data_IF_119499115935
#
_entry.id   IF_119499115935
#
_cell.length_a   1.000
_cell.length_b   1.000
_cell.length_c   1.000
_cell.angle_alpha   90.00
_cell.angle_beta   90.00
_cell.angle_gamma   90.00
#
_symmetry.space_group_name_H-M   'P 1'
#
loop_
_entity.id
_entity.type
_entity.pdbx_description
1 polymer ?
#
# COMPACT_ATOMS: atom_id res chain seq x y z
N UNK A 1 -13.45 5.77 23.48
CA UNK A 1 -13.71 6.29 21.97
C UNK A 1 -13.63 4.66 21.64
N UNK A 2 -14.00 4.79 20.59
CA UNK A 2 -13.40 3.00 19.87
C UNK A 2 -12.36 3.65 19.24
N UNK A 3 -11.02 2.31 19.51
CA UNK A 3 -10.22 2.00 18.65
C UNK A 3 -9.96 2.42 16.66
N UNK A 4 -9.12 3.44 16.20
CA UNK A 4 -9.71 2.76 15.07
C UNK A 4 -8.59 1.87 14.45
N UNK A 5 -9.31 0.83 13.44
CA UNK A 5 -8.70 -0.27 12.99
C UNK A 5 -8.62 0.05 11.20
N UNK A 6 -7.18 -0.57 11.40
CA UNK A 6 -5.68 -0.58 10.12
C UNK A 6 -5.57 -2.23 9.34
N UNK A 7 -6.02 -2.03 8.71
CA UNK A 7 -5.13 -2.85 7.68
C UNK A 7 -4.22 -2.70 6.68
N UNK A 8 -3.34 -3.28 7.08
CA UNK A 8 -1.97 -2.66 6.22
C UNK A 8 -1.22 -4.52 5.56
N UNK A 9 -1.08 -4.36 4.41
CA UNK A 9 -1.01 -5.19 3.70
C UNK A 9 0.31 -5.69 3.57
N UNK A 10 0.84 -6.74 3.49
CA UNK A 10 2.57 -7.26 3.67
C UNK A 10 3.12 -6.52 4.80
N UNK A 11 2.19 -6.49 5.33
CA UNK A 11 2.93 -5.85 6.71
C UNK A 11 3.58 -6.80 7.97
N UNK A 12 4.41 -8.18 7.08
CA UNK A 12 5.83 -8.69 8.06
C UNK A 12 6.68 -7.84 7.66
N UNK A 13 7.27 -7.22 6.74
CA UNK A 13 8.52 -6.76 6.32
C UNK A 13 8.60 -5.16 6.00
N UNK A 14 9.52 -5.14 6.06
CA UNK A 14 9.73 -3.53 4.75
C UNK A 14 9.12 -2.27 6.18
N UNK A 15 9.06 -1.61 4.62
CA UNK A 15 7.84 -0.31 4.83
C UNK A 15 6.72 -0.75 6.11
N UNK A 16 6.13 -1.71 5.19
CA UNK A 16 4.82 -2.67 5.93
C UNK A 16 4.85 -2.69 7.35
N UNK A 17 5.70 -2.99 7.89
CA UNK A 17 6.27 -3.67 9.17
C UNK A 17 6.34 -2.44 10.14
N UNK A 18 6.65 -1.63 9.62
CA UNK A 18 6.92 0.25 10.01
C UNK A 18 6.12 0.87 10.24
N UNK A 19 4.98 0.92 9.31
CA UNK A 19 3.72 1.41 9.22
C UNK A 19 3.04 0.30 10.06
N UNK A 20 2.69 -0.96 10.14
CA UNK A 20 2.32 -1.66 11.55
C UNK A 20 2.37 -0.93 12.67
N UNK A 21 3.53 -1.11 13.21
CA UNK A 21 4.58 -0.15 14.41
C UNK A 21 3.90 0.91 14.72
N UNK A 22 3.81 1.98 13.87
CA UNK A 22 3.42 3.50 13.89
C UNK A 22 1.99 2.80 14.05
N UNK A 23 1.22 2.86 13.72
CA UNK A 23 -0.06 2.96 13.75
C UNK A 23 -0.47 2.23 15.06
N UNK A 24 0.20 0.95 15.47
CA UNK A 24 0.26 0.54 16.79
C UNK A 24 0.39 1.21 17.73
N UNK A 25 1.28 2.02 17.83
CA UNK A 25 2.13 2.69 18.70
C UNK A 25 0.81 4.31 18.83
N UNK A 26 -0.22 4.83 18.09
CA UNK A 26 -1.35 5.46 17.65
C UNK A 26 -2.63 5.41 18.82
N UNK A 27 -2.29 3.63 18.87
CA UNK A 27 -3.43 3.12 19.93
C UNK A 27 -4.79 2.91 18.67
N UNK A 28 -4.07 2.39 17.43
CA UNK A 28 -4.78 1.78 16.32
C UNK A 28 -5.03 0.02 16.90
N UNK A 29 -6.26 -0.74 16.48
CA UNK A 29 -6.10 -1.73 16.41
C UNK A 29 -5.90 -2.39 14.69
N UNK A 30 -4.56 -2.99 14.73
CA UNK A 30 -3.69 -2.92 13.38
C UNK A 30 -3.51 -4.59 12.67
N UNK A 31 -4.39 -4.61 11.99
CA UNK A 31 -4.29 -6.26 10.83
C UNK A 31 -3.27 -5.96 10.16
N UNK A 32 -2.01 -7.22 10.72
CA UNK A 32 -1.24 -7.20 9.80
C UNK A 32 -0.93 -8.07 9.09
N UNK A 33 -1.91 -7.67 7.65
CA UNK A 33 -1.58 -9.04 6.55
C UNK A 33 -0.37 -9.22 6.01
N UNK A 34 -0.14 -10.58 5.88
CA UNK A 34 0.70 -11.43 5.47
C UNK A 34 0.42 -12.90 4.60
N UNK A 35 0.69 -12.87 3.21
CA UNK A 35 0.54 -14.03 2.25
C UNK A 35 1.23 -15.23 3.00
N UNK A 36 2.30 -15.40 3.89
CA UNK A 36 2.07 -16.39 4.73
C UNK A 36 2.14 -16.23 6.32
N UNK A 37 1.41 -17.02 6.78
CA UNK A 37 0.57 -16.82 8.42
C UNK A 37 2.06 -17.11 9.48
N UNK A 38 3.11 -18.04 9.19
CA UNK A 38 3.94 -18.07 10.48
C UNK A 38 4.62 -16.78 9.96
N UNK A 39 5.30 -15.89 8.48
CA UNK A 39 6.08 -14.76 8.79
C UNK A 39 5.04 -13.66 9.43
N UNK A 40 4.11 -13.76 9.11
CA UNK A 40 2.52 -12.77 9.76
C UNK A 40 2.89 -13.01 11.19
N UNK A 41 2.95 -14.39 11.62
CA UNK A 41 2.54 -14.60 13.52
C UNK A 41 4.10 -14.09 14.36
N UNK A 42 5.33 -14.37 13.61
CA UNK A 42 6.47 -13.92 13.70
C UNK A 42 7.01 -12.05 13.52
N UNK A 43 6.55 -12.03 12.85
CA UNK A 43 6.25 -10.15 13.19
C UNK A 43 5.59 -9.63 13.61
N UNK A 44 4.34 -10.18 13.86
CA UNK A 44 3.28 -9.70 14.71
C UNK A 44 4.16 -9.91 16.67
N UNK A 45 4.70 -10.91 16.93
CA UNK A 45 5.57 -11.21 17.81
C UNK A 45 6.80 -10.15 18.46
N UNK A 46 7.44 -9.82 17.04
CA UNK A 46 8.74 -8.89 17.31
C UNK A 46 7.88 -7.64 17.32
N UNK A 47 6.80 -7.35 17.10
CA UNK A 47 6.06 -5.84 17.70
C UNK A 47 5.31 -5.99 18.93
N UNK A 48 5.15 -7.33 20.00
CA UNK A 48 4.49 -7.25 21.25
C UNK A 48 4.72 -6.17 22.14
N UNK A 49 4.01 -5.65 22.11
CA UNK A 49 4.19 -4.37 23.53
C UNK A 49 3.91 -3.15 22.79
N UNK A 50 4.11 -3.05 21.19
CA UNK A 50 3.68 -2.06 20.71
C UNK A 50 2.43 -1.29 20.44
N UNK A 51 1.26 -1.85 20.72
CA UNK A 51 0.16 -1.70 20.55
C UNK A 51 -0.36 -3.43 20.52
N UNK A 52 -2.37 -2.85 20.06
CA UNK A 52 -2.79 -4.13 19.46
C UNK A 52 -2.63 -4.53 17.94
N UNK A 53 -1.42 -5.39 17.48
CA UNK A 53 -1.18 -6.03 16.27
C UNK A 53 -2.08 -7.70 16.36
N UNK A 54 -2.70 -7.75 15.48
CA UNK A 54 -3.38 -8.29 14.77
C UNK A 54 -2.87 -9.27 13.67
N UNK A 55 -2.07 -10.59 13.48
CA UNK A 55 -1.26 -10.99 12.12
C UNK A 55 -3.02 -11.56 11.37
N UNK A 56 -2.72 -11.80 10.13
CA UNK A 56 -3.87 -11.94 8.98
C UNK A 56 -3.24 -12.40 8.07
N UNK A 57 -3.83 -13.80 7.65
CA UNK A 57 -3.21 -14.41 6.20
C UNK A 57 -3.72 -13.32 4.97
N UNK A 58 -3.12 -13.22 4.42
CA UNK A 58 -3.60 -11.98 3.31
C UNK A 58 -2.33 -12.29 2.11
N UNK A 59 -2.83 -12.97 1.36
CA UNK A 59 -2.35 -12.83 -0.20
C UNK A 59 -3.01 -11.97 -0.60
N UNK A 60 -2.91 -10.79 -1.66
CA UNK A 60 -3.98 -9.73 -1.94
C UNK A 60 -3.95 -10.36 -3.68
N UNK A 61 -3.28 -11.46 -4.22
CA UNK A 61 -3.54 -12.00 -5.41
C UNK A 61 -4.78 -13.24 -5.58
N UNK A 62 -5.19 -13.46 -3.95
CA UNK A 62 -5.84 -14.66 -3.52
C UNK A 62 -7.25 -14.00 -3.67
N UNK A 63 -8.14 -14.30 -4.23
CA UNK A 63 -9.65 -13.95 -3.82
C UNK A 63 -10.71 -14.37 -2.59
N UNK A 64 -10.12 -15.52 -1.91
CA UNK A 64 -10.33 -15.99 -1.04
C UNK A 64 -10.07 -15.96 0.47
N UNK A 65 -8.44 -15.40 0.41
CA UNK A 65 -8.14 -14.67 1.44
C UNK A 65 -8.25 -13.08 1.67
N UNK A 66 -8.61 -12.48 -0.03
CA UNK A 66 -9.04 -10.97 0.75
C UNK A 66 -10.33 -11.23 1.05
N UNK A 67 -10.77 -12.14 0.85
CA UNK A 67 -12.61 -12.14 0.87
C UNK A 67 -12.52 -12.63 3.16
N UNK A 68 -11.61 -13.40 3.19
CA UNK A 68 -11.59 -14.33 4.62
C UNK A 68 -11.40 -13.16 5.51
N UNK A 69 -10.63 -11.99 4.75
CA UNK A 69 -9.16 -11.21 5.55
C UNK A 69 -10.32 -10.15 6.34
N UNK A 70 -10.99 -9.53 5.12
CA UNK A 70 -12.50 -8.20 5.29
C UNK A 70 -13.55 -8.85 6.67
N UNK A 71 -14.02 -10.18 6.35
CA UNK A 71 -14.84 -11.07 7.20
C UNK A 71 -14.54 -11.24 8.55
N UNK A 72 -13.52 -11.60 8.67
CA UNK A 72 -12.31 -11.70 10.20
C UNK A 72 -12.51 -9.92 10.47
N UNK A 73 -12.38 -9.14 9.82
CA UNK A 73 -12.24 -7.47 10.44
C UNK A 73 -13.95 -7.07 10.73
N UNK A 74 -14.91 -7.35 9.66
CA UNK A 74 -16.46 -7.21 9.74
C UNK A 74 -16.70 -7.65 11.08
N UNK A 75 -16.70 -9.03 11.44
CA UNK A 75 -17.25 -9.97 12.38
C UNK A 75 -16.59 -9.57 14.09
N UNK A 76 -15.61 -8.93 13.77
CA UNK A 76 -14.77 -8.26 14.86
C UNK A 76 -15.07 -7.09 15.36
N UNK A 77 -15.21 -6.10 14.39
CA UNK A 77 -15.23 -4.44 14.51
C UNK A 77 -16.36 -4.05 13.68
N UNK A 78 -17.36 -4.24 12.26
CA UNK A 78 -17.95 -3.83 11.83
C UNK A 78 -18.09 -2.69 11.21
N UNK A 79 -16.14 -2.59 10.80
CA UNK A 79 -15.97 -1.39 10.05
C UNK A 79 -14.59 -1.38 9.87
N UNK A 80 -13.94 -0.66 8.95
CA UNK A 80 -12.34 -0.71 8.90
C UNK A 80 -11.96 1.03 8.54
N UNK A 81 -11.15 1.39 9.57
CA UNK A 81 -10.76 2.91 9.33
C UNK A 81 -10.12 3.32 8.26
N UNK A 82 -8.87 2.64 8.43
CA UNK A 82 -7.24 2.95 7.30
C UNK A 82 -7.11 1.62 6.54
N UNK A 83 -6.95 1.27 5.34
CA UNK A 83 -6.46 1.02 4.17
C UNK A 83 -5.31 1.34 4.10
N UNK A 84 -4.11 0.03 3.93
CA UNK A 84 -2.82 0.77 3.49
C UNK A 84 -2.70 -0.74 2.08
N UNK A 85 -2.45 -0.28 1.29
CA UNK A 85 -2.16 -1.09 0.27
C UNK A 85 -0.63 -1.08 -0.35
N UNK A 86 0.13 -1.81 0.79
CA UNK A 86 1.75 -1.75 0.87
C UNK A 86 2.35 -3.01 0.19
N UNK A 87 1.33 -4.30 0.20
CA UNK A 87 2.06 -5.30 -0.66
C UNK A 87 2.43 -4.94 -2.10
N UNK A 88 3.20 -5.44 -2.79
CA UNK A 88 3.67 -5.33 -3.79
C UNK A 88 5.02 -6.16 -4.26
N UNK A 89 5.35 -6.20 -5.32
CA UNK A 89 6.84 -7.10 -6.26
C UNK A 89 7.05 -6.07 -7.18
N UNK A 90 8.53 -6.19 -7.31
CA UNK A 90 9.04 -5.90 -8.53
C UNK A 90 10.14 -6.99 -9.31
N UNK A 91 9.91 -7.45 -10.28
CA UNK A 91 9.74 -8.31 -11.05
C UNK A 91 11.24 -7.76 -12.07
N UNK A 92 12.22 -8.54 -12.43
CA UNK A 92 13.01 -7.74 -13.46
C UNK A 92 12.42 -8.04 -15.15
N UNK A 93 13.43 -7.30 -15.92
CA UNK A 93 12.38 -7.63 -17.40
C UNK A 93 12.86 -6.03 -17.44
N UNK A 94 13.58 -5.83 -18.62
CA UNK A 94 12.58 -4.27 -19.25
C UNK A 94 12.03 -4.30 -20.66
N UNK A 95 11.63 -3.57 -20.98
CA UNK A 95 10.55 -2.91 -21.97
C UNK A 95 11.11 -3.53 -22.98
N UNK A 96 12.17 -4.30 -23.50
CA UNK A 96 12.32 -5.06 -24.69
C UNK A 96 12.07 -6.65 -24.32
N UNK A 97 11.99 -7.22 -23.33
CA UNK A 97 12.76 -8.31 -22.70
C UNK A 97 11.01 -9.14 -21.47
N UNK A 98 10.32 -8.48 -20.69
CA UNK A 98 9.81 -8.58 -20.38
C UNK A 98 8.70 -10.12 -20.83
N UNK A 99 8.28 -10.81 -20.44
CA UNK A 99 7.31 -11.76 -20.60
C UNK A 99 6.18 -11.86 -20.05
N UNK A 100 5.22 -12.54 -20.74
CA UNK A 100 3.53 -12.49 -20.37
C UNK A 100 3.53 -12.71 -19.23
N UNK A 101 4.41 -13.70 -18.39
CA UNK A 101 4.44 -14.61 -17.16
C UNK A 101 4.30 -12.99 -16.07
N UNK A 102 5.75 -12.56 -16.44
CA UNK A 102 6.24 -11.10 -15.46
C UNK A 102 5.17 -9.85 -15.24
N UNK A 103 4.38 -10.10 -16.09
CA UNK A 103 3.35 -8.90 -16.47
C UNK A 103 2.25 -9.18 -15.67
N UNK A 104 1.71 -10.62 -16.13
CA UNK A 104 0.60 -10.95 -15.01
C UNK A 104 0.95 -10.55 -13.85
N UNK A 105 2.17 -11.20 -13.31
CA UNK A 105 2.15 -11.73 -11.50
C UNK A 105 2.39 -10.04 -11.25
N UNK A 106 3.33 -9.09 -11.88
CA UNK A 106 3.42 -7.67 -11.77
C UNK A 106 2.16 -7.40 -11.20
N UNK A 107 0.89 -7.68 -12.19
CA UNK A 107 -0.68 -6.91 -12.63
C UNK A 107 -0.96 -7.35 -11.04
N UNK A 108 -0.59 -8.31 -10.80
CA UNK A 108 -1.95 -9.38 -9.94
C UNK A 108 -1.29 -8.51 -8.55
N UNK A 109 0.10 -8.60 -8.33
CA UNK A 109 0.25 -8.37 -6.90
C UNK A 109 0.58 -6.61 -6.63
N UNK A 110 0.83 -5.79 -7.93
CA UNK A 110 0.36 -4.40 -7.81
C UNK A 110 -0.75 -3.58 -8.38
N UNK A 111 -1.48 -3.75 -8.99
CA UNK A 111 -2.51 -3.22 -9.07
C UNK A 111 -4.55 -4.17 -9.02
N UNK A 112 -4.23 -5.12 -9.32
CA UNK A 112 -5.51 -6.14 -9.41
C UNK A 112 -5.58 -6.72 -7.95
N UNK A 113 -4.87 -7.11 -7.28
CA UNK A 113 -4.89 -7.47 -6.06
C UNK A 113 -5.37 -6.14 -5.03
N UNK A 114 -4.67 -5.23 -5.11
CA UNK A 114 -4.88 -3.61 -4.51
C UNK A 114 -6.19 -3.21 -4.77
N UNK A 115 -6.98 -3.47 -5.85
CA UNK A 115 -7.62 -2.77 -6.52
C UNK A 115 -8.83 -3.40 -6.02
N UNK A 116 -8.94 -4.94 -6.01
CA UNK A 116 -9.89 -5.89 -5.50
C UNK A 116 -10.31 -5.96 -4.29
N UNK A 117 -9.35 -5.77 -3.30
CA UNK A 117 -9.43 -5.70 -2.35
C UNK A 117 -9.88 -4.66 -1.48
N UNK A 118 -9.89 -3.51 -2.23
CA UNK A 118 -10.26 -2.01 -2.09
C UNK A 118 -11.48 -1.87 -2.25
N UNK A 119 -11.93 -2.83 -3.00
CA UNK A 119 -13.61 -2.60 -3.84
C UNK A 119 -14.07 -3.40 -2.65
N UNK A 120 -13.73 -4.46 -2.12
CA UNK A 120 -14.24 -5.50 -0.96
C UNK A 120 -14.35 -4.95 0.00
N UNK A 121 -13.48 -3.94 0.96
CA UNK A 121 -12.87 -3.12 2.01
C UNK A 121 -14.28 -1.95 1.80
N UNK A 122 -14.93 -1.28 1.03
CA UNK A 122 -15.43 -0.15 0.82
C UNK A 122 -16.82 -0.17 1.58
N UNK A 123 -17.35 -1.47 1.68
CA UNK A 123 -18.64 -1.43 2.65
C UNK A 123 -18.36 -1.29 4.15
N UNK A 124 -17.27 -1.80 4.67
CA UNK A 124 -16.90 -1.10 6.15
C UNK A 124 -16.28 -0.10 6.04
N UNK A 125 -15.45 0.63 5.15
CA UNK A 125 -14.92 1.94 5.20
C UNK A 125 -15.97 2.70 5.25
N UNK A 126 -16.73 2.99 4.77
CA UNK A 126 -18.56 3.43 4.76
C UNK A 126 -18.75 3.17 6.26
N UNK A 127 -18.81 2.76 6.47
CA UNK A 127 -19.50 2.55 8.47
C UNK A 127 -18.08 3.37 9.11
N UNK A 128 -17.17 3.62 8.94
CA UNK A 128 -15.89 4.87 9.53
C UNK A 128 -16.66 6.38 9.91
N UNK A 129 -16.26 6.81 11.01
CA UNK A 129 -16.48 8.19 10.44
C UNK A 129 -14.78 8.70 9.84
N UNK A 130 -14.07 8.45 9.73
CA UNK A 130 -12.86 8.62 9.27
C UNK A 130 -11.84 7.79 8.06
N UNK A 131 -12.70 7.39 6.80
CA UNK A 131 -12.73 6.18 6.31
C UNK A 131 -10.79 7.14 5.28
N UNK A 132 -9.88 5.97 5.42
CA UNK A 132 -8.50 6.65 4.46
C UNK A 132 -8.15 5.38 3.86
N UNK A 133 -7.55 5.04 2.61
CA UNK A 133 -6.96 4.65 1.35
C UNK A 133 -5.81 5.10 1.28
N UNK A 134 -4.49 4.64 1.61
CA UNK A 134 -2.90 4.89 0.98
C UNK A 134 -2.68 3.48 -0.05
N UNK A 135 -2.17 3.73 -1.38
CA UNK A 135 -1.81 2.87 -2.22
C UNK A 135 -0.17 3.28 -1.96
N UNK A 136 0.52 2.82 -1.71
CA UNK A 136 1.95 2.72 -2.11
C UNK A 136 2.48 2.50 -2.99
N UNK A 137 2.59 3.33 -4.25
CA UNK A 137 2.70 3.77 -5.37
C UNK A 137 4.38 4.23 -5.29
N UNK A 138 5.06 4.42 -6.30
CA UNK A 138 6.73 4.73 -6.79
C UNK A 138 6.50 5.93 -7.60
N UNK A 139 7.73 6.39 -7.77
CA UNK A 139 7.42 7.07 -8.75
C UNK A 139 7.88 6.94 -10.11
N UNK A 140 8.35 5.30 -10.28
CA UNK A 140 8.49 4.48 -11.30
C UNK A 140 7.06 4.44 -11.84
N UNK A 141 5.97 5.30 -11.10
CA UNK A 141 4.52 4.87 -11.74
C UNK A 141 4.15 6.53 -12.67
N UNK A 142 4.93 7.15 -12.51
CA UNK A 142 4.70 8.34 -13.56
C UNK A 142 5.19 8.78 -14.32
N UNK A 143 4.34 8.90 -15.38
CA UNK A 143 4.60 9.58 -17.32
C UNK A 143 5.46 10.85 -17.02
N UNK A 144 5.48 11.97 -16.02
CA UNK A 144 6.10 12.82 -15.86
C UNK A 144 7.36 12.76 -14.83
N UNK A 145 7.78 12.18 -14.31
CA UNK A 145 9.39 11.36 -14.03
C UNK A 145 9.76 10.44 -14.73
N UNK A 146 9.05 9.79 -15.47
CA UNK A 146 10.02 8.37 -16.74
C UNK A 146 10.30 9.29 -17.84
N UNK A 147 9.49 10.56 -18.15
CA UNK A 147 9.85 11.24 -19.55
C UNK A 147 11.00 12.59 -18.90
N UNK A 148 11.19 12.52 -17.86
CA UNK A 148 12.34 13.38 -17.47
C UNK A 148 13.79 12.21 -16.75
N UNK A 149 13.76 11.88 -17.09
CA UNK A 149 14.62 11.09 -15.93
C UNK A 149 16.29 11.76 -17.01
N UNK A 150 17.37 11.14 -15.97
CA UNK A 150 18.62 11.65 -16.07
C UNK A 150 19.18 11.01 -17.38
N UNK A 151 19.38 11.78 -18.75
CA UNK A 151 19.94 11.07 -19.51
C UNK A 151 21.11 9.49 -19.59
N UNK A 152 21.54 10.25 -18.31
CA UNK A 152 22.58 8.91 -17.85
C UNK A 152 21.99 7.89 -16.70
N UNK A 153 20.63 7.77 -17.37
CA UNK A 153 19.89 6.42 -16.02
C UNK A 153 19.76 5.71 -17.56
N UNK A 154 20.44 4.26 -17.15
CA UNK A 154 19.98 3.12 -18.14
C UNK A 154 18.42 2.72 -17.66
N UNK A 155 17.84 2.75 -19.27
CA UNK A 155 16.30 2.82 -18.95
C UNK A 155 16.29 0.98 -19.08
N UNK A 156 17.12 0.35 -19.23
CA UNK A 156 17.41 -1.19 -20.00
C UNK A 156 16.67 -1.70 -18.31
N UNK A 157 17.83 -1.00 -17.48
CA UNK A 157 17.65 -1.23 -16.00
C UNK A 157 16.35 -1.37 -15.09
N UNK A 158 15.28 -0.48 -15.83
CA UNK A 158 13.79 -0.41 -15.44
C UNK A 158 13.24 -1.60 -15.51
N UNK A 159 12.61 -1.66 -14.42
CA UNK A 159 11.52 -3.07 -14.54
C UNK A 159 10.06 -2.76 -14.98
N UNK A 160 10.18 -2.62 -16.56
CA UNK A 160 9.05 -2.41 -17.09
C UNK A 160 7.53 -3.21 -16.48
N UNK A 161 7.14 -4.06 -15.86
CA UNK A 161 6.21 -4.50 -15.81
C UNK A 161 5.95 -3.95 -14.18
N UNK A 162 6.74 -3.66 -13.45
CA UNK A 162 6.50 -2.59 -12.14
C UNK A 162 5.87 -1.44 -12.55
N UNK A 163 6.73 -0.74 -13.19
CA UNK A 163 6.23 0.61 -13.79
C UNK A 163 5.18 1.02 -14.59
N UNK A 164 4.70 -0.23 -15.49
CA UNK A 164 3.50 -0.55 -15.91
C UNK A 164 2.12 -0.06 -14.64
N UNK A 165 2.76 -1.15 -14.00
CA UNK A 165 1.40 -1.89 -12.88
C UNK A 165 1.24 -0.79 -11.77
N UNK A 166 2.50 -0.11 -11.66
CA UNK A 166 2.48 1.11 -10.61
C UNK A 166 1.84 3.02 -11.15
N UNK A 167 1.95 2.83 -12.62
CA UNK A 167 1.19 3.50 -13.36
C UNK A 167 -0.53 2.95 -12.94
N UNK A 168 -0.54 2.10 -13.38
CA UNK A 168 -2.04 1.85 -12.85
C UNK A 168 -3.03 1.69 -11.80
N UNK A 169 -1.99 1.69 -10.92
CA UNK A 169 -2.93 1.58 -9.22
C UNK A 169 -2.67 3.31 -9.07
N UNK A 170 -2.08 4.45 -10.02
CA UNK A 170 -2.22 5.52 -10.01
C UNK A 170 -2.89 5.56 -10.37
N UNK A 171 -4.02 5.29 -11.80
CA UNK A 171 -5.29 5.66 -12.27
C UNK A 171 -5.91 5.07 -11.75
N UNK A 172 -5.56 3.65 -10.51
CA UNK A 172 -7.06 3.20 -10.23
C UNK A 172 -7.24 4.39 -8.54
N UNK A 173 -5.93 5.11 -8.29
CA UNK A 173 -6.23 5.89 -7.22
C UNK A 173 -7.27 7.13 -7.55
N UNK A 174 -7.11 7.70 -8.65
CA UNK A 174 -7.47 8.96 -9.37
C UNK A 174 -9.30 8.12 -9.62
N UNK A 175 -9.43 7.27 -10.17
CA UNK A 175 -10.84 6.77 -10.58
C UNK A 175 -11.25 6.78 -9.11
N UNK A 176 -11.22 5.40 -8.11
CA UNK A 176 -11.66 5.45 -6.70
C UNK A 176 -11.90 6.62 -5.94
N UNK A 177 -11.19 7.78 -5.80
CA UNK A 177 -11.12 8.76 -5.56
C UNK A 177 -12.14 9.65 -5.84
N UNK A 178 -12.44 9.92 -7.09
CA UNK A 178 -13.77 10.48 -7.85
C UNK A 178 -14.93 9.95 -7.43
N UNK A 179 -14.90 8.27 -7.49
CA UNK A 179 -16.44 7.57 -7.30
C UNK A 179 -16.72 7.62 -5.69
N UNK A 180 -15.52 7.85 -4.84
CA UNK A 180 -15.80 7.78 -3.14
C UNK A 180 -15.74 9.24 -2.79
N UNK A 181 -15.96 10.21 -3.39
CA UNK A 181 -16.17 11.77 -2.96
C UNK A 181 -17.21 12.07 -2.32
N UNK A 182 -18.42 11.67 -2.77
CA UNK A 182 -19.41 12.44 -2.17
C UNK A 182 -19.38 11.13 -0.92
N UNK A 183 -18.81 10.33 -0.48
CA UNK A 183 -18.66 9.33 0.86
C UNK A 183 -17.29 9.68 1.87
N UNK A 184 -17.00 10.74 1.76
CA UNK A 184 -15.91 10.96 2.08
C UNK A 184 -14.59 10.45 2.82
N UNK A 185 -14.67 8.99 1.97
CA UNK A 185 -13.54 8.33 1.58
C UNK A 185 -12.22 9.10 0.60
N UNK A 186 -11.22 8.75 1.60
CA UNK A 186 -10.16 9.53 1.00
C UNK A 186 -9.10 8.35 0.39
N UNK A 187 -8.70 8.53 -0.69
CA UNK A 187 -7.67 7.64 -1.19
C UNK A 187 -6.76 8.38 -2.15
N UNK A 188 -5.14 8.35 -1.31
CA UNK A 188 -4.13 8.64 -2.16
C UNK A 188 -3.08 7.89 -2.35
N UNK A 189 -2.22 7.84 -3.39
CA UNK A 189 -0.93 6.94 -3.87
C UNK A 189 0.11 7.74 -3.02
N UNK A 190 1.24 7.23 -2.60
CA UNK A 190 2.57 7.97 -2.23
C UNK A 190 3.32 7.26 -2.42
N UNK A 191 4.17 7.68 -2.65
CA UNK A 191 6.06 7.40 -3.13
C UNK A 191 6.90 7.45 -2.01
N UNK A 192 7.42 6.20 -1.29
CA UNK A 192 7.94 5.82 -0.14
C UNK A 192 9.32 6.88 -0.30
N UNK A 193 10.05 7.24 -1.45
CA UNK A 193 11.34 7.38 -1.88
C UNK A 193 12.29 5.86 -2.12
N UNK A 194 12.85 6.23 -2.55
CA UNK A 194 14.18 5.03 -2.70
C UNK A 194 14.21 4.04 -1.36
N UNK A 195 13.51 3.14 -0.86
CA UNK A 195 13.60 2.60 0.30
C UNK A 195 14.43 1.07 0.47
N UNK A 196 15.60 0.59 1.01
CA UNK A 196 15.54 -0.50 1.41
C UNK A 196 14.66 -1.37 1.86
N UNK A 197 14.20 -1.88 0.48
CA UNK A 197 13.16 -3.32 0.75
C UNK A 197 13.35 -4.70 0.06
N UNK A 198 13.02 -5.67 -0.35
CA UNK A 198 12.92 -6.58 -1.11
C UNK A 198 12.65 -5.54 -2.51
N UNK A 199 11.76 -5.61 -2.86
CA UNK A 199 11.46 -4.51 -4.18
C UNK A 199 12.48 -3.91 -4.59
N UNK A 200 13.46 -3.05 -3.77
CA UNK A 200 14.47 -2.15 -4.40
C UNK A 200 15.70 -3.03 -4.11
N UNK A 201 15.66 -4.52 -3.54
CA UNK A 201 16.57 -5.60 -3.78
C UNK A 201 18.03 -5.32 -2.57
N UNK A 202 16.87 -4.51 -1.69
CA UNK A 202 17.78 -4.02 -0.49
C UNK A 202 19.15 -2.94 -1.11
N UNK A 203 19.11 -2.31 -2.36
CA UNK A 203 20.21 -1.26 -2.80
C UNK A 203 19.49 0.67 -2.29
N UNK A 204 18.13 0.35 -1.40
CA UNK A 204 17.64 1.57 -1.72
C UNK A 204 18.54 2.49 -0.10
N UNK A 205 18.12 4.16 -0.70
CA UNK A 205 19.10 4.72 0.46
C UNK A 205 18.50 5.14 1.70
N UNK A 206 17.07 4.71 1.80
CA UNK A 206 16.28 5.47 3.07
C UNK A 206 15.70 3.74 4.07
N UNK A 207 15.40 4.18 5.34
CA UNK A 207 15.67 3.37 6.13
C UNK A 207 14.01 2.63 5.71
N UNK A 208 13.23 1.53 6.24
CA UNK A 208 11.52 1.73 5.81
C UNK A 208 11.25 2.00 7.20
N UNK A 209 11.27 3.02 7.88
CA UNK A 209 10.84 3.87 8.62
C UNK A 209 10.78 4.83 8.17
N UNK A 210 11.44 5.42 7.48
CA UNK A 210 11.76 6.73 6.99
C UNK A 210 10.66 6.45 5.93
N UNK A 211 10.64 5.36 5.16
CA UNK A 211 9.32 5.16 3.79
C UNK A 211 7.92 5.28 4.50
N UNK A 212 8.20 4.73 5.59
CA UNK A 212 6.73 4.51 6.40
C UNK A 212 6.02 5.85 6.90
N UNK A 213 7.05 6.87 7.12
CA UNK A 213 6.69 8.01 7.52
C UNK A 213 5.51 9.09 6.47
N UNK A 214 5.94 8.44 4.94
CA UNK A 214 5.35 9.15 4.20
C UNK A 214 3.94 8.54 4.22
N UNK A 215 3.68 7.22 4.41
CA UNK A 215 2.20 6.62 4.33
C UNK A 215 2.01 6.91 5.18
N UNK A 216 2.13 7.10 6.55
CA UNK A 216 1.52 7.29 7.87
C UNK A 216 0.93 8.76 7.58
N UNK A 217 1.66 10.06 7.02
CA UNK A 217 0.78 11.19 6.64
C UNK A 217 -0.59 11.38 6.35
N UNK A 218 -0.73 10.43 5.27
CA UNK A 218 -2.55 10.24 4.54
C UNK A 218 -2.81 8.79 5.09
N UNK A 219 -2.41 8.15 6.31
CA UNK A 219 -2.94 7.29 7.30
C UNK A 219 -4.34 7.75 7.82
N UNK A 220 -3.22 8.76 8.43
CA UNK A 220 -3.87 9.83 9.79
C UNK A 220 -4.05 11.00 9.70
N UNK A 221 -4.16 11.73 7.99
CA UNK A 221 -4.86 12.58 7.92
C UNK A 221 -6.03 13.20 8.53
N UNK A 222 -6.16 14.77 9.14
CA UNK A 222 -7.30 15.28 8.98
C UNK A 222 -8.70 15.29 7.95
N UNK A 223 -9.46 15.28 8.45
CA UNK A 223 -10.73 15.51 7.29
C UNK A 223 -10.82 16.72 6.22
N UNK A 224 -10.20 17.79 6.30
CA UNK A 224 -9.88 18.55 5.11
C UNK A 224 -8.79 17.63 4.42
N UNK A 225 -8.04 17.09 4.63
CA UNK A 225 -6.56 16.48 3.72
C UNK A 225 -7.04 16.37 2.31
N UNK A 226 -6.03 16.08 1.56
CA UNK A 226 -6.29 15.63 0.39
C UNK A 226 -6.58 14.20 -0.57
N UNK A 227 -7.55 14.15 -1.40
CA UNK A 227 -7.91 13.02 -2.23
C UNK A 227 -7.72 13.08 -3.45
N UNK A 228 -7.26 11.86 -4.20
CA UNK A 228 -7.04 11.43 -5.34
C UNK A 228 -5.47 12.42 -5.81
N UNK A 229 -4.74 12.90 -5.19
CA UNK A 229 -3.61 12.97 -4.96
C UNK A 229 -1.98 11.91 -5.03
N UNK A 230 -1.05 12.44 -5.99
CA UNK A 230 0.18 11.58 -5.68
C UNK A 230 1.40 12.21 -5.21
N UNK A 231 1.73 11.55 -3.94
CA UNK A 231 2.91 12.70 -3.12
C UNK A 231 4.29 12.17 -2.99
N UNK A 232 4.97 12.87 -2.70
CA UNK A 232 6.38 12.05 -2.43
C UNK A 232 6.64 11.63 -1.12
N UNK A 233 7.79 11.46 -1.01
CA UNK A 233 8.16 11.04 0.58
C UNK A 233 8.34 12.11 1.93
N UNK A 234 8.19 13.05 1.13
CA UNK A 234 7.78 14.60 2.08
C UNK A 234 6.65 14.88 2.37
N UNK A 235 5.62 14.47 1.04
CA UNK A 235 4.26 14.90 1.29
C UNK A 235 4.38 15.75 0.33
N UNK A 236 4.74 16.19 -0.64
CA UNK A 236 4.80 17.14 -1.78
C UNK A 236 4.20 16.50 -2.72
N UNK A 237 3.45 17.34 -4.06
CA UNK A 237 2.49 16.94 -5.00
C UNK A 237 3.32 16.68 -6.03
N UNK A 238 3.50 15.16 -6.03
CA UNK A 238 3.98 14.47 -7.26
C UNK A 238 3.00 14.51 -8.81
N UNK A 239 3.85 14.40 -9.63
CA UNK A 239 3.10 14.73 -11.37
C UNK A 239 2.77 13.00 -11.60
N UNK A 240 1.81 13.27 -12.00
CA UNK A 240 1.38 11.80 -12.93
C UNK A 240 2.12 11.06 -13.99
#
# INVERSE_FOLDING_TARGET
MNQPIALVTGGNTGIGFEIVRALAKQGMTVYLGSRNADRGTQAAAELAGEGDIRPLLLDITDASHRQAALATIEAAHGRLDVLINNAGASLSGNALEVTPETLRESFEANTFGPLLLTQLAVPLLRKSAHPRIVNVSSAAGSFSWLSNLDPRFDTLQMPYAYCAAKAAMNVSTLLLAAALKAEGIKINSVNPGYVKSQVSRFMGTKSPAQGAQSVLRFAIMEDDGPTGGFFDEHGDPLSW
#
